data_IF_504932896407
#
_entry.id   IF_504932896407
#
_cell.length_a   1.000
_cell.length_b   1.000
_cell.length_c   1.000
_cell.angle_alpha   90.00
_cell.angle_beta   90.00
_cell.angle_gamma   90.00
#
_symmetry.space_group_name_H-M   'P 1'
#
loop_
_entity.id
_entity.type
_entity.pdbx_description
1 polymer ?
#
# COMPACT_ATOMS: atom_id res chain seq x y z
N UNK A 1 46.20 29.30 -40.14
CA UNK A 1 47.10 28.29 -39.57
C UNK A 1 46.46 26.86 -40.34
N UNK A 2 47.12 26.01 -41.33
CA UNK A 2 46.81 24.89 -41.87
C UNK A 2 48.14 23.72 -41.31
N UNK A 3 47.46 23.29 -40.38
CA UNK A 3 48.36 21.90 -39.65
C UNK A 3 47.81 20.75 -40.76
N UNK A 4 49.14 20.05 -41.28
CA UNK A 4 49.12 18.66 -41.60
C UNK A 4 49.06 18.04 -40.92
N UNK A 5 48.43 17.00 -40.97
CA UNK A 5 48.91 15.58 -40.65
C UNK A 5 47.91 14.28 -41.71
N UNK A 6 49.02 13.37 -42.39
CA UNK A 6 49.26 12.63 -43.53
C UNK A 6 48.45 11.42 -42.96
N UNK A 7 47.09 12.00 -43.55
CA UNK A 7 45.96 11.09 -44.13
C UNK A 7 44.47 11.26 -45.19
N UNK A 8 44.14 12.43 -45.77
CA UNK A 8 43.63 12.04 -46.76
C UNK A 8 41.86 12.68 -46.56
N UNK A 9 41.80 13.51 -45.10
CA UNK A 9 40.64 14.62 -45.18
C UNK A 9 40.66 14.98 -44.52
N UNK A 10 41.17 16.81 -44.34
CA UNK A 10 41.00 17.56 -43.10
C UNK A 10 39.98 18.31 -43.29
N UNK A 11 38.90 17.64 -41.93
CA UNK A 11 37.98 18.90 -41.75
C UNK A 11 38.46 20.20 -41.33
N UNK A 12 37.90 20.62 -42.68
CA UNK A 12 38.41 22.54 -42.56
C UNK A 12 37.54 23.22 -41.34
N UNK A 13 38.02 24.33 -40.87
CA UNK A 13 37.44 24.78 -39.89
C UNK A 13 36.01 25.29 -40.83
N UNK A 14 35.67 25.47 -41.64
CA UNK A 14 34.69 26.10 -42.90
C UNK A 14 33.42 24.82 -42.76
N UNK A 15 33.82 23.67 -42.49
CA UNK A 15 33.02 22.64 -42.80
C UNK A 15 32.29 22.52 -40.85
N UNK A 16 33.14 22.38 -40.08
CA UNK A 16 32.62 22.98 -38.80
C UNK A 16 31.74 24.20 -38.95
N UNK A 17 31.94 25.36 -39.67
CA UNK A 17 31.12 26.47 -39.34
C UNK A 17 29.79 25.99 -40.26
N UNK A 18 29.82 24.92 -41.07
CA UNK A 18 28.54 24.70 -42.06
C UNK A 18 27.77 23.89 -41.01
N UNK A 19 28.52 23.21 -40.20
CA UNK A 19 27.40 22.22 -39.55
C UNK A 19 27.02 22.82 -38.46
N UNK A 20 27.31 23.63 -37.84
CA UNK A 20 27.00 24.69 -36.41
C UNK A 20 25.85 25.34 -37.51
N UNK A 21 26.02 25.86 -38.38
CA UNK A 21 24.98 26.44 -39.50
C UNK A 21 23.73 25.95 -39.60
N UNK A 22 23.60 24.81 -39.59
CA UNK A 22 22.88 23.71 -40.09
C UNK A 22 21.71 23.52 -38.81
N UNK A 23 22.90 23.09 -37.42
CA UNK A 23 22.26 22.03 -36.43
C UNK A 23 21.89 23.42 -35.58
N UNK A 24 22.57 24.92 -35.27
CA UNK A 24 22.49 25.75 -34.93
C UNK A 24 20.85 26.21 -34.89
N UNK A 25 20.60 26.83 -35.80
CA UNK A 25 18.66 27.07 -36.07
C UNK A 25 17.83 25.87 -35.48
N UNK A 26 17.94 24.58 -35.83
CA UNK A 26 17.03 23.59 -35.25
C UNK A 26 16.93 23.66 -33.35
N UNK A 27 17.70 23.65 -33.14
CA UNK A 27 18.18 23.75 -31.42
C UNK A 27 17.47 25.25 -31.28
N UNK A 28 17.66 26.23 -31.90
CA UNK A 28 17.26 27.42 -31.11
C UNK A 28 15.90 27.60 -31.66
N UNK A 29 15.65 26.82 -32.46
CA UNK A 29 13.80 26.86 -32.60
C UNK A 29 13.35 25.97 -31.93
N UNK A 30 14.14 24.41 -31.21
CA UNK A 30 13.46 23.63 -30.30
C UNK A 30 13.41 24.58 -29.05
N UNK A 31 14.22 25.31 -28.49
CA UNK A 31 14.60 26.11 -27.27
C UNK A 31 13.76 27.31 -27.41
N UNK A 32 13.21 27.90 -28.34
CA UNK A 32 12.36 29.00 -28.55
C UNK A 32 11.08 28.63 -28.22
N UNK A 33 10.66 27.06 -29.11
CA UNK A 33 9.07 26.51 -28.79
C UNK A 33 9.13 26.45 -27.87
N UNK A 34 9.77 25.56 -26.74
CA UNK A 34 9.42 24.86 -25.61
C UNK A 34 9.91 26.30 -24.56
N UNK A 35 10.38 27.24 -24.44
CA UNK A 35 10.66 28.26 -23.79
C UNK A 35 9.17 29.09 -24.16
N UNK A 36 8.51 28.89 -25.07
CA UNK A 36 6.93 29.93 -25.39
C UNK A 36 6.11 29.30 -25.13
N UNK A 37 6.19 27.68 -25.32
CA UNK A 37 5.21 26.66 -24.67
C UNK A 37 4.80 26.89 -23.20
N UNK A 38 5.92 26.76 -22.46
CA UNK A 38 6.00 26.86 -20.82
C UNK A 38 5.52 27.85 -20.17
N UNK A 39 5.99 28.96 -20.88
CA UNK A 39 5.10 30.58 -20.78
C UNK A 39 4.04 30.32 -20.51
N UNK A 40 3.59 29.45 -21.42
CA UNK A 40 1.80 29.58 -21.42
C UNK A 40 1.13 28.75 -21.02
N UNK A 41 1.54 27.53 -20.05
CA UNK A 41 1.12 26.70 -19.59
C UNK A 41 1.47 26.05 -18.27
N UNK A 42 2.69 26.64 -17.36
CA UNK A 42 3.26 25.89 -15.72
C UNK A 42 3.88 27.63 -15.53
N UNK A 43 2.89 27.83 -14.38
CA UNK A 43 3.63 28.74 -13.09
C UNK A 43 4.39 28.33 -12.19
N UNK A 44 5.52 26.93 -12.73
CA UNK A 44 5.82 26.11 -11.84
C UNK A 44 7.69 26.48 -12.03
N UNK A 45 8.03 26.72 -13.45
CA UNK A 45 9.44 26.83 -13.79
C UNK A 45 9.91 28.46 -13.98
N UNK A 46 10.87 28.47 -13.16
CA UNK A 46 11.75 29.75 -13.06
C UNK A 46 12.05 29.86 -14.35
N UNK A 47 11.93 30.98 -15.38
CA UNK A 47 13.10 31.66 -16.62
C UNK A 47 14.32 30.97 -16.82
N UNK A 48 14.97 31.40 -15.61
CA UNK A 48 16.34 31.59 -15.47
C UNK A 48 16.68 30.29 -15.36
N UNK A 49 16.26 28.92 -14.48
CA UNK A 49 16.26 27.67 -14.39
C UNK A 49 16.09 26.90 -15.96
N UNK A 50 15.66 27.46 -17.02
CA UNK A 50 15.07 27.08 -18.27
C UNK A 50 16.25 27.47 -18.94
N UNK A 51 16.83 28.71 -18.92
CA UNK A 51 17.57 29.46 -19.66
C UNK A 51 19.17 28.58 -19.73
N UNK A 52 19.76 28.21 -18.04
CA UNK A 52 20.78 27.73 -17.74
C UNK A 52 20.79 26.18 -18.28
N UNK A 53 19.76 25.37 -18.39
CA UNK A 53 19.68 24.37 -18.83
C UNK A 53 20.03 23.84 -20.13
N UNK A 54 19.29 24.79 -21.41
CA UNK A 54 19.51 24.77 -22.19
C UNK A 54 21.21 25.77 -22.83
N UNK A 55 21.58 26.60 -21.70
CA UNK A 55 23.35 26.59 -21.97
C UNK A 55 24.03 25.83 -21.75
N UNK A 56 23.87 24.44 -21.21
CA UNK A 56 24.86 23.84 -20.73
C UNK A 56 24.48 22.49 -21.65
N UNK A 57 23.53 22.56 -22.30
CA UNK A 57 23.44 21.45 -23.33
C UNK A 57 24.11 22.22 -24.25
N UNK A 58 24.33 23.41 -25.02
CA UNK A 58 24.93 24.05 -25.58
C UNK A 58 26.42 23.83 -25.57
N UNK A 59 26.78 24.07 -24.34
CA UNK A 59 27.91 24.16 -23.85
C UNK A 59 28.62 22.63 -24.24
N UNK A 60 27.97 21.52 -23.79
CA UNK A 60 28.15 20.11 -24.12
C UNK A 60 28.34 19.49 -25.50
N UNK A 61 27.64 20.14 -25.89
CA UNK A 61 27.51 19.97 -27.71
C UNK A 61 28.73 20.85 -28.20
N UNK A 62 28.96 22.29 -27.62
CA UNK A 62 30.64 22.47 -28.52
C UNK A 62 31.21 21.88 -27.99
N UNK A 63 31.71 21.29 -26.67
CA UNK A 63 32.74 20.64 -26.41
C UNK A 63 32.78 19.36 -27.10
N UNK A 64 31.50 18.68 -27.07
CA UNK A 64 31.78 17.70 -28.22
C UNK A 64 32.38 17.58 -30.02
N UNK A 65 32.04 18.85 -30.12
CA UNK A 65 32.53 19.40 -31.64
C UNK A 65 33.79 19.58 -31.41
N UNK A 66 34.70 20.70 -29.83
CA UNK A 66 35.75 20.99 -30.15
C UNK A 66 36.84 19.56 -29.78
N UNK A 67 36.13 18.36 -28.96
CA UNK A 67 36.80 17.27 -28.77
C UNK A 67 37.11 16.58 -29.67
N UNK A 68 36.29 16.43 -30.74
CA UNK A 68 36.42 15.47 -32.00
C UNK A 68 36.93 16.45 -32.83
N UNK A 69 37.27 17.57 -33.33
CA UNK A 69 38.62 18.32 -33.74
C UNK A 69 39.91 17.77 -33.56
N UNK A 70 40.20 17.53 -32.20
CA UNK A 70 41.66 17.23 -31.92
C UNK A 70 41.97 15.90 -31.85
N UNK A 71 41.11 15.06 -31.79
CA UNK A 71 41.23 13.71 -32.14
C UNK A 71 42.14 13.56 -33.58
N UNK A 72 43.01 13.67 -33.88
CA UNK A 72 43.68 12.73 -34.74
C UNK A 72 43.58 11.18 -34.92
N UNK A 73 43.42 11.06 -35.88
CA UNK A 73 43.55 9.65 -36.54
C UNK A 73 42.52 8.23 -36.13
N UNK A 74 42.35 7.45 -36.68
CA UNK A 74 41.02 6.75 -36.93
C UNK A 74 40.51 5.90 -35.09
N UNK A 75 41.77 5.40 -34.91
CA UNK A 75 41.42 3.95 -33.19
C UNK A 75 41.10 5.41 -32.25
N UNK A 76 41.80 6.78 -32.28
CA UNK A 76 41.19 7.29 -31.29
C UNK A 76 40.39 8.34 -31.19
N UNK A 77 39.46 8.32 -32.51
CA UNK A 77 38.24 8.85 -32.63
C UNK A 77 37.26 7.94 -32.55
N UNK A 78 37.49 6.61 -32.44
CA UNK A 78 36.27 5.56 -31.80
C UNK A 78 36.66 5.64 -30.01
N UNK A 79 37.17 5.84 -29.69
CA UNK A 79 37.46 6.39 -28.25
C UNK A 79 37.21 7.30 -27.73
N UNK A 80 36.81 8.08 -28.11
CA UNK A 80 36.21 9.20 -28.19
C UNK A 80 34.83 9.28 -28.45
N UNK A 81 34.70 8.61 -29.42
CA UNK A 81 33.35 8.40 -29.90
C UNK A 81 32.72 7.59 -28.75
N UNK A 82 32.98 6.43 -28.08
CA UNK A 82 32.59 5.62 -27.22
C UNK A 82 32.56 6.49 -26.08
N UNK A 83 33.51 6.94 -25.57
CA UNK A 83 34.26 8.04 -23.98
C UNK A 83 33.05 8.87 -24.46
N UNK A 84 32.43 10.30 -25.28
CA UNK A 84 31.68 11.08 -24.69
C UNK A 84 30.36 11.11 -25.63
N UNK A 85 30.20 10.25 -26.49
CA UNK A 85 28.45 9.85 -27.49
C UNK A 85 27.71 9.03 -26.55
N UNK A 86 28.39 8.25 -26.10
CA UNK A 86 27.82 7.34 -25.08
C UNK A 86 27.21 8.08 -23.82
N UNK A 87 27.94 8.69 -22.84
CA UNK A 87 27.30 9.20 -21.66
C UNK A 87 27.14 10.61 -21.99
N UNK A 88 27.34 11.09 -23.34
CA UNK A 88 26.34 12.51 -23.40
C UNK A 88 25.19 12.34 -24.25
N UNK A 89 25.24 11.29 -24.89
CA UNK A 89 23.84 11.00 -25.17
C UNK A 89 22.89 10.05 -24.18
N UNK A 90 23.56 9.31 -23.28
CA UNK A 90 22.81 8.95 -22.05
C UNK A 90 22.33 10.20 -20.86
N UNK A 91 23.32 10.84 -20.99
CA UNK A 91 22.58 12.30 -20.23
C UNK A 91 21.43 12.99 -21.17
N UNK A 92 22.09 13.45 -22.27
CA UNK A 92 20.74 13.75 -23.13
C UNK A 92 18.98 13.01 -23.31
N UNK A 93 19.90 11.54 -23.45
CA UNK A 93 18.45 10.99 -22.80
C UNK A 93 17.38 11.17 -21.60
N UNK A 94 18.69 10.68 -20.78
CA UNK A 94 18.09 11.37 -19.36
C UNK A 94 17.18 13.00 -19.21
N UNK A 95 17.40 13.78 -20.21
CA UNK A 95 17.12 14.69 -19.85
C UNK A 95 16.41 15.43 -20.55
N UNK A 96 15.97 14.71 -21.72
CA UNK A 96 14.72 14.59 -22.68
C UNK A 96 13.50 13.51 -23.05
N UNK A 97 13.73 12.45 -21.93
CA UNK A 97 12.98 11.37 -21.93
C UNK A 97 11.35 11.70 -20.96
N UNK A 98 11.73 12.60 -19.74
CA UNK A 98 10.38 13.17 -19.55
C UNK A 98 9.87 14.25 -20.87
N UNK A 99 10.22 14.59 -21.86
CA UNK A 99 9.62 15.25 -23.42
C UNK A 99 9.53 14.60 -24.47
N UNK A 100 10.20 13.76 -24.88
CA UNK A 100 9.77 12.68 -25.74
C UNK A 100 9.27 11.69 -25.12
N UNK A 101 8.75 11.19 -24.06
CA UNK A 101 7.86 10.47 -24.09
C UNK A 101 6.16 10.93 -23.99
N UNK A 102 6.06 11.74 -23.22
CA UNK A 102 4.77 13.38 -23.74
C UNK A 102 4.34 13.70 -25.22
N UNK A 103 5.37 13.46 -26.22
CA UNK A 103 5.75 13.55 -27.59
C UNK A 103 5.11 12.57 -29.02
N UNK A 104 5.47 11.18 -28.01
CA UNK A 104 5.38 9.91 -29.31
C UNK A 104 4.42 9.05 -28.27
N UNK A 105 3.73 9.69 -27.07
CA UNK A 105 2.36 8.74 -26.68
C UNK A 105 1.27 9.27 -27.26
N UNK A 106 1.32 10.99 -26.79
CA UNK A 106 -0.31 11.55 -27.09
C UNK A 106 -0.51 11.02 -28.30
N UNK A 107 -0.37 11.24 -29.48
CA UNK A 107 -0.64 10.60 -30.47
C UNK A 107 -1.27 9.92 -30.86
N UNK A 108 -0.67 8.82 -30.71
CA UNK A 108 -1.20 7.32 -30.39
C UNK A 108 -2.21 6.71 -29.44
N UNK A 109 -2.06 7.34 -28.31
CA UNK A 109 -3.21 7.01 -27.12
C UNK A 109 -4.27 7.98 -27.40
N UNK A 110 -3.93 9.10 -27.67
CA UNK A 110 -5.29 9.82 -28.49
C UNK A 110 -6.12 9.64 -28.94
N UNK A 111 -5.66 8.78 -30.44
CA UNK A 111 -6.38 8.09 -31.41
C UNK A 111 -6.80 6.46 -31.16
N UNK A 112 -6.15 5.71 -29.93
CA UNK A 112 -7.10 4.35 -29.42
C UNK A 112 -8.06 4.90 -28.62
N UNK A 113 -7.67 5.99 -27.55
CA UNK A 113 -8.66 6.12 -26.68
C UNK A 113 -9.61 7.26 -26.93
N UNK A 114 -9.78 7.79 -28.39
CA UNK A 114 -10.63 8.69 -28.72
C UNK A 114 -11.04 10.04 -28.01
N UNK A 115 -10.60 10.60 -28.22
CA UNK A 115 -10.52 12.66 -27.38
C UNK A 115 -10.97 12.51 -25.97
N UNK A 116 -10.91 11.60 -25.38
CA UNK A 116 -11.55 12.29 -23.75
C UNK A 116 -10.75 13.25 -23.02
N UNK A 117 -10.30 13.98 -23.50
CA UNK A 117 -9.25 15.03 -23.18
C UNK A 117 -9.76 16.42 -22.92
N UNK A 118 -10.68 17.51 -23.09
CA UNK A 118 -11.85 18.41 -22.60
C UNK A 118 -12.56 18.32 -20.94
N UNK A 119 -12.47 17.19 -20.41
CA UNK A 119 -13.30 16.98 -19.28
C UNK A 119 -12.86 16.91 -17.96
N UNK A 120 -12.03 16.09 -18.21
CA UNK A 120 -11.25 15.49 -16.23
C UNK A 120 -9.68 17.08 -16.32
N UNK A 121 -9.56 18.08 -16.41
CA UNK A 121 -8.82 18.93 -15.80
C UNK A 121 -8.99 19.19 -14.10
N UNK A 122 -8.46 18.00 -13.17
CA UNK A 122 -8.61 18.08 -11.90
C UNK A 122 -9.04 19.38 -11.24
N UNK A 123 -9.77 20.58 -10.50
CA UNK A 123 -9.56 21.51 -10.39
C UNK A 123 -7.98 22.03 -9.41
N UNK A 124 -7.71 22.67 -9.17
CA UNK A 124 -6.63 22.77 -8.68
C UNK A 124 -6.88 23.40 -6.79
N UNK A 125 -6.47 22.65 -6.19
CA UNK A 125 -7.09 23.18 -4.85
C UNK A 125 -5.95 23.69 -4.11
N UNK A 126 -5.06 24.14 -4.92
CA UNK A 126 -3.90 24.71 -4.09
C UNK A 126 -4.61 25.82 -3.86
N UNK A 127 -5.71 27.20 -4.26
CA UNK A 127 -6.06 27.59 -3.46
C UNK A 127 -7.08 27.97 -2.28
N UNK A 128 -7.21 26.60 -2.04
CA UNK A 128 -8.44 26.37 -0.72
C UNK A 128 -7.09 25.69 0.29
N UNK A 129 -6.09 24.90 -0.26
CA UNK A 129 -5.17 24.24 0.97
C UNK A 129 -4.25 25.27 1.32
N UNK A 130 -3.91 26.43 1.05
CA UNK A 130 -3.07 27.42 1.27
C UNK A 130 -3.60 28.50 2.71
N UNK A 131 -4.86 28.87 2.50
CA UNK A 131 -5.60 29.52 3.39
C UNK A 131 -5.79 28.33 4.66
N UNK A 132 -6.36 27.13 4.42
CA UNK A 132 -6.48 26.34 5.50
C UNK A 132 -5.07 25.99 6.08
N UNK A 133 -4.32 25.84 5.33
CA UNK A 133 -2.55 25.32 6.14
C UNK A 133 -2.49 26.99 6.98
N UNK A 134 -2.90 28.04 6.61
CA UNK A 134 -2.47 29.26 7.27
C UNK A 134 -3.33 29.72 8.77
N UNK A 135 -4.70 28.62 8.74
CA UNK A 135 -5.70 28.70 9.98
C UNK A 135 -6.24 29.85 9.17
N UNK A 136 -6.84 30.08 8.07
CA UNK A 136 -7.79 30.93 7.19
C UNK A 136 -8.61 30.31 6.99
N UNK A 137 -9.50 29.52 7.84
CA UNK A 137 -10.39 28.25 7.46
C UNK A 137 -12.03 29.18 7.26
N UNK A 138 -11.61 30.15 7.05
CA UNK A 138 -13.33 31.22 6.24
C UNK A 138 -12.51 31.25 4.80
N UNK A 139 -10.94 31.93 4.66
CA UNK A 139 -10.61 31.71 3.11
C UNK A 139 -10.96 30.85 2.24
N UNK A 140 -10.20 29.65 3.47
CA UNK A 140 -10.57 28.37 2.38
C UNK A 140 -11.47 27.99 2.02
N UNK A 141 -12.77 28.03 2.85
CA UNK A 141 -14.16 27.27 2.62
C UNK A 141 -14.87 28.37 1.57
N UNK A 142 -14.22 29.94 1.57
CA UNK A 142 -14.70 30.73 0.72
C UNK A 142 -14.20 30.49 -0.75
N UNK A 143 -12.98 29.71 -0.87
CA UNK A 143 -11.99 29.15 -2.46
C UNK A 143 -12.61 28.17 -2.37
N UNK A 144 -13.02 27.37 -1.97
CA UNK A 144 -13.75 25.71 -1.72
C UNK A 144 -15.14 26.11 -2.75
N UNK A 145 -15.71 27.03 -2.40
CA UNK A 145 -17.30 27.48 -2.66
C UNK A 145 -17.04 28.07 -4.34
N UNK A 146 -16.16 28.87 -4.69
CA UNK A 146 -15.45 29.49 -5.75
C UNK A 146 -15.12 28.33 -6.91
N UNK A 147 -14.74 27.24 -6.13
CA UNK A 147 -14.34 26.12 -7.50
C UNK A 147 -15.33 25.10 -7.19
N UNK A 148 -16.30 25.09 -6.23
CA UNK A 148 -17.11 24.16 -6.74
C UNK A 148 -18.69 25.00 -7.32
N UNK A 149 -18.54 26.18 -7.65
CA UNK A 149 -19.59 27.01 -8.30
C UNK A 149 -18.72 26.65 -9.99
N UNK A 150 -17.76 26.57 -10.02
CA UNK A 150 -17.14 26.77 -11.44
C UNK A 150 -17.16 24.67 -11.92
N UNK A 151 -17.42 23.95 -10.99
CA UNK A 151 -17.17 22.44 -11.06
C UNK A 151 -18.08 21.85 -10.18
N UNK A 152 -19.24 22.33 -10.46
CA UNK A 152 -20.38 21.86 -10.03
C UNK A 152 -20.54 20.21 -9.88
N UNK A 153 -20.91 19.33 -8.89
CA UNK A 153 -20.57 17.83 -8.57
C UNK A 153 -18.80 17.24 -8.60
N UNK A 154 -18.11 18.47 -7.93
CA UNK A 154 -16.89 17.72 -8.23
C UNK A 154 -16.86 16.94 -6.62
N UNK A 155 -16.37 15.94 -6.46
CA UNK A 155 -16.42 15.21 -5.37
C UNK A 155 -15.73 15.61 -4.09
N UNK A 156 -14.35 15.58 -4.55
CA UNK A 156 -13.39 15.70 -3.81
C UNK A 156 -13.02 17.19 -3.14
N UNK A 157 -13.71 18.45 -3.91
CA UNK A 157 -14.24 19.47 -3.81
C UNK A 157 -15.00 19.68 -2.28
N UNK A 158 -16.41 18.79 -2.62
CA UNK A 158 -17.20 18.63 -1.82
C UNK A 158 -16.66 18.11 -0.49
N UNK A 159 -16.25 17.00 -0.61
CA UNK A 159 -15.16 16.62 0.81
C UNK A 159 -14.52 17.57 1.38
N UNK A 160 -13.50 18.11 0.48
CA UNK A 160 -12.76 19.10 0.96
C UNK A 160 -13.91 20.00 1.73
N UNK A 161 -14.94 21.12 1.18
CA UNK A 161 -15.50 21.82 1.81
C UNK A 161 -16.39 21.23 3.53
N UNK A 162 -16.45 19.43 2.95
CA UNK A 162 -17.41 18.91 4.45
C UNK A 162 -15.60 19.12 5.25
N UNK A 163 -14.48 18.65 4.96
CA UNK A 163 -13.94 17.69 6.20
C UNK A 163 -13.57 19.32 6.80
N UNK A 164 -13.66 20.96 6.29
CA UNK A 164 -13.05 22.21 6.73
C UNK A 164 -14.54 22.32 7.62
N UNK A 165 -15.47 22.40 7.55
CA UNK A 165 -16.60 22.04 8.24
C UNK A 165 -16.13 21.39 9.99
N UNK A 166 -15.92 20.26 9.63
CA UNK A 166 -15.90 18.69 10.68
C UNK A 166 -14.40 19.17 11.46
N UNK A 167 -13.82 19.45 10.43
CA UNK A 167 -12.30 19.53 11.27
C UNK A 167 -11.79 20.93 11.76
N UNK A 168 -11.98 21.85 10.99
CA UNK A 168 -11.81 22.81 11.36
C UNK A 168 -12.51 24.30 11.89
N UNK A 169 -13.82 24.09 11.72
CA UNK A 169 -14.86 24.39 12.42
C UNK A 169 -15.42 23.71 13.60
N UNK A 170 -15.37 22.72 13.53
CA UNK A 170 -15.82 21.61 14.48
C UNK A 170 -17.64 21.21 14.66
N UNK A 171 -18.23 22.27 13.08
CA UNK A 171 -19.42 21.64 12.29
C UNK A 171 -19.59 20.31 12.26
N UNK A 172 -20.63 19.58 12.62
CA UNK A 172 -20.25 18.32 12.14
C UNK A 172 -21.92 18.04 11.52
N UNK A 173 -22.41 18.74 11.82
CA UNK A 173 -23.86 18.86 11.06
C UNK A 173 -24.10 19.48 9.68
N UNK A 174 -23.22 20.91 9.81
CA UNK A 174 -22.97 21.25 8.72
C UNK A 174 -21.87 20.42 7.66
N UNK A 175 -20.93 19.33 8.49
CA UNK A 175 -20.54 18.33 7.12
C UNK A 175 -21.17 17.52 6.33
N UNK A 176 -22.75 16.62 7.71
CA UNK A 176 -23.15 15.72 7.53
C UNK A 176 -24.13 16.22 6.36
N UNK A 177 -24.53 17.77 6.10
CA UNK A 177 -25.35 18.30 4.87
C UNK A 177 -24.99 18.02 3.32
N UNK A 178 -23.62 18.54 3.48
CA UNK A 178 -22.61 18.74 2.41
C UNK A 178 -22.47 16.97 2.06
N UNK A 179 -22.13 16.08 2.93
CA UNK A 179 -22.11 14.51 2.81
C UNK A 179 -23.00 14.31 2.17
N UNK A 180 -24.22 14.35 2.57
CA UNK A 180 -25.57 13.98 2.16
C UNK A 180 -26.40 14.26 0.76
N UNK A 181 -25.79 15.62 0.12
CA UNK A 181 -25.79 16.64 -1.12
C UNK A 181 -24.78 15.58 -1.85
N UNK A 182 -23.95 15.02 -1.50
CA UNK A 182 -22.68 13.88 -2.23
C UNK A 182 -23.54 12.94 -2.56
N UNK A 183 -24.41 12.16 -1.69
CA UNK A 183 -25.10 10.97 -1.62
C UNK A 183 -26.34 10.87 -2.36
N UNK A 184 -26.47 12.28 -2.83
CA UNK A 184 -27.87 12.42 -3.63
C UNK A 184 -28.33 12.34 -5.18
N UNK A 185 -26.58 11.85 -5.93
CA UNK A 185 -26.99 11.74 -6.90
C UNK A 185 -27.02 10.17 -7.19
N UNK A 186 -27.87 9.29 -7.44
CA UNK A 186 -28.04 7.59 -7.75
C UNK A 186 -27.05 6.96 -8.50
N UNK A 187 -26.49 7.53 -9.56
CA UNK A 187 -24.82 7.08 -10.72
C UNK A 187 -23.98 7.33 -9.87
N UNK A 188 -23.65 8.23 -9.06
CA UNK A 188 -22.27 8.21 -7.89
C UNK A 188 -22.63 7.56 -6.83
N UNK A 189 -23.44 7.48 -6.09
CA UNK A 189 -23.73 7.07 -4.57
C UNK A 189 -22.96 5.54 -4.17
N UNK A 190 -22.84 4.66 -5.26
CA UNK A 190 -22.58 3.21 -4.89
C UNK A 190 -21.10 3.59 -4.75
N UNK A 191 -20.61 4.37 -5.30
CA UNK A 191 -18.76 5.01 -5.28
C UNK A 191 -18.61 5.72 -4.07
N UNK A 192 -19.90 6.71 -3.60
CA UNK A 192 -19.24 7.66 -2.90
C UNK A 192 -19.44 7.04 -1.74
N UNK A 193 -20.99 6.58 -1.39
CA UNK A 193 -21.38 6.33 0.17
C UNK A 193 -20.31 5.38 0.95
N UNK A 194 -19.39 4.54 0.72
CA UNK A 194 -18.48 3.89 1.14
C UNK A 194 -17.58 5.03 1.70
N UNK A 195 -16.79 6.04 1.30
CA UNK A 195 -16.26 7.11 0.97
C UNK A 195 -16.55 7.94 2.23
N UNK A 196 -17.21 8.27 1.79
CA UNK A 196 -18.29 9.46 2.95
C UNK A 196 -18.51 9.04 4.07
N UNK A 197 -19.20 7.54 4.28
CA UNK A 197 -19.52 7.15 5.63
C UNK A 197 -18.23 6.22 6.67
N UNK A 198 -16.98 6.09 6.00
CA UNK A 198 -15.77 5.85 6.91
C UNK A 198 -15.32 7.50 7.27
N UNK A 199 -15.38 8.29 5.98
CA UNK A 199 -15.00 9.51 6.66
C UNK A 199 -15.82 9.71 8.01
N UNK A 200 -17.01 9.73 8.33
CA UNK A 200 -18.22 10.22 8.62
C UNK A 200 -17.38 8.89 10.19
N UNK A 201 -17.46 8.01 10.12
CA UNK A 201 -16.93 6.77 11.24
C UNK A 201 -15.63 7.46 12.06
N UNK A 202 -14.87 7.85 10.94
CA UNK A 202 -13.69 8.59 11.72
C UNK A 202 -13.56 10.04 12.16
N UNK A 203 -14.28 11.01 11.97
CA UNK A 203 -14.96 12.26 12.48
C UNK A 203 -15.40 11.71 14.02
N UNK A 204 -16.52 11.00 13.60
CA UNK A 204 -17.31 10.15 15.10
C UNK A 204 -16.42 10.22 16.22
N UNK A 205 -15.16 9.13 15.68
CA UNK A 205 -14.00 8.66 16.81
C UNK A 205 -12.87 9.85 16.44
N UNK A 206 -12.54 10.36 16.23
CA UNK A 206 -11.05 10.95 16.16
C UNK A 206 -11.36 12.60 16.62
N UNK A 207 -12.86 13.19 16.56
CA UNK A 207 -13.06 14.56 16.81
C UNK A 207 -14.57 14.83 17.56
N UNK A 208 -15.43 13.95 17.75
CA UNK A 208 -16.36 13.82 18.82
C UNK A 208 -16.51 12.67 19.65
N UNK A 209 -15.70 11.83 19.84
CA UNK A 209 -15.27 10.61 20.39
C UNK A 209 -16.88 10.15 21.08
N UNK A 210 -17.42 9.67 19.68
CA UNK A 210 -18.80 8.96 19.45
C UNK A 210 -18.54 7.67 19.14
N UNK A 211 -18.16 6.75 19.84
CA UNK A 211 -17.85 5.56 19.46
C UNK A 211 -19.12 4.74 18.76
N UNK A 212 -20.52 4.85 19.01
CA UNK A 212 -21.86 4.33 18.77
C UNK A 212 -22.05 4.62 17.27
N UNK A 213 -21.96 6.26 17.45
CA UNK A 213 -22.48 6.97 15.67
C UNK A 213 -21.04 6.53 15.04
N UNK A 214 -20.15 6.16 15.40
CA UNK A 214 -18.99 5.30 14.25
C UNK A 214 -19.35 4.22 13.82
N UNK A 215 -19.96 3.28 14.76
CA UNK A 215 -20.60 1.69 14.59
C UNK A 215 -21.72 2.52 13.43
N UNK A 216 -22.34 2.95 13.93
CA UNK A 216 -23.92 2.98 13.17
C UNK A 216 -23.42 3.83 11.63
N UNK A 217 -22.50 4.74 11.36
CA UNK A 217 -22.01 4.87 10.05
C UNK A 217 -21.62 3.61 9.36
N UNK A 218 -20.33 2.92 9.95
CA UNK A 218 -19.74 1.85 9.27
C UNK A 218 -20.92 0.99 8.89
N UNK A 219 -22.15 0.72 10.23
CA UNK A 219 -23.00 -0.27 9.29
C UNK A 219 -23.81 -0.07 8.27
N UNK A 220 -24.01 1.11 8.03
CA UNK A 220 -24.66 1.46 6.88
C UNK A 220 -24.11 1.20 5.56
N UNK A 221 -22.48 1.21 5.29
CA UNK A 221 -21.64 0.56 4.45
C UNK A 221 -22.04 -0.87 3.93
N UNK A 222 -22.30 -1.79 5.35
CA UNK A 222 -22.86 -2.86 5.37
C UNK A 222 -24.11 -3.17 4.50
N UNK A 223 -24.94 -2.49 4.86
CA UNK A 223 -26.30 -2.91 4.76
C UNK A 223 -26.67 -2.33 2.77
N UNK A 224 -25.91 -1.24 2.81
CA UNK A 224 -25.96 -0.45 1.51
C UNK A 224 -25.54 -1.55 0.38
N UNK A 225 -23.95 -2.04 0.85
CA UNK A 225 -24.06 -2.95 -0.49
C UNK A 225 -23.46 -4.17 0.53
N UNK A 226 -23.96 -5.50 0.61
CA UNK A 226 -23.86 -6.67 0.79
C UNK A 226 -22.78 -7.10 0.29
N UNK A 227 -22.21 -8.48 0.18
CA UNK A 227 -20.89 -8.87 -0.41
C UNK A 227 -20.12 -7.86 -1.00
N UNK A 228 -19.58 -6.81 -0.92
CA UNK A 228 -18.74 -5.47 -1.33
C UNK A 228 -17.42 -5.91 -0.52
N UNK A 229 -16.67 -5.26 -1.15
CA UNK A 229 -14.94 -5.23 -0.52
C UNK A 229 -15.27 -3.88 0.73
N UNK A 230 -16.34 -3.01 0.38
CA UNK A 230 -16.51 -1.75 1.28
C UNK A 230 -17.25 -2.17 2.60
N UNK A 231 -18.24 -3.19 2.72
CA UNK A 231 -19.06 -4.08 3.44
C UNK A 231 -17.76 -4.84 4.38
N UNK A 232 -16.64 -5.68 3.49
CA UNK A 232 -15.60 -6.39 4.31
C UNK A 232 -14.39 -5.44 5.16
N UNK A 233 -14.25 -4.30 4.79
CA UNK A 233 -13.61 -3.38 5.17
C UNK A 233 -14.44 -2.68 6.54
N UNK A 234 -15.42 -2.43 6.32
CA UNK A 234 -16.56 -1.75 7.57
C UNK A 234 -16.56 -3.19 8.63
N UNK A 235 -16.65 -4.26 8.21
CA UNK A 235 -16.70 -5.54 9.21
C UNK A 235 -15.33 -5.22 9.69
N UNK A 236 -14.32 -5.02 8.87
CA UNK A 236 -12.94 -5.59 10.30
C UNK A 236 -12.93 -4.39 11.15
N UNK A 237 -13.41 -3.22 10.60
CA UNK A 237 -13.37 -1.94 11.52
C UNK A 237 -13.92 -2.14 12.73
N UNK A 238 -15.67 -2.20 12.22
CA UNK A 238 -16.68 -3.00 13.55
C UNK A 238 -15.73 -4.04 14.40
N UNK A 239 -15.26 -4.76 13.82
CA UNK A 239 -14.56 -5.89 14.60
C UNK A 239 -13.63 -5.07 15.51
N UNK A 240 -12.92 -4.07 14.85
CA UNK A 240 -11.53 -3.97 15.74
C UNK A 240 -11.74 -2.85 16.70
N UNK A 241 -13.29 -2.03 16.77
CA UNK A 241 -13.60 -1.12 17.50
C UNK A 241 -14.53 -2.31 18.88
N UNK A 242 -15.08 -3.44 18.65
CA UNK A 242 -15.59 -4.24 19.58
C UNK A 242 -14.34 -4.80 20.71
N UNK A 243 -13.25 -5.33 19.65
CA UNK A 243 -12.41 -5.95 20.23
C UNK A 243 -11.51 -5.46 20.98
N UNK A 244 -11.47 -3.59 20.90
CA UNK A 244 -10.73 -2.40 21.90
C UNK A 244 -11.34 -2.49 23.18
N UNK A 245 -12.89 -2.39 22.86
CA UNK A 245 -14.03 -1.57 23.74
C UNK A 245 -13.86 -3.13 24.94
N UNK A 246 -13.80 -4.58 24.16
CA UNK A 246 -13.90 -5.68 25.31
C UNK A 246 -12.32 -5.54 25.93
N UNK A 247 -11.00 -5.24 25.12
CA UNK A 247 -10.29 -5.28 25.93
C UNK A 247 -9.86 -3.97 27.09
N UNK A 248 -10.36 -3.08 26.69
CA UNK A 248 -10.72 -1.96 27.82
C UNK A 248 -11.32 -2.22 29.17
N UNK A 249 -12.45 -3.03 28.82
CA UNK A 249 -13.29 -3.52 29.83
C UNK A 249 -12.67 -4.57 31.06
N UNK A 250 -11.31 -5.47 30.38
CA UNK A 250 -10.73 -6.28 30.89
C UNK A 250 -9.46 -5.48 31.49
N UNK A 251 -9.48 -4.81 30.84
CA UNK A 251 -8.15 -3.78 31.84
C UNK A 251 -8.40 -3.35 32.93
N UNK A 252 -9.82 -2.49 33.03
CA UNK A 252 -10.45 -1.95 34.21
C UNK A 252 -10.82 -3.20 35.00
N UNK A 253 -11.29 -4.37 35.04
CA UNK A 253 -11.99 -5.27 35.49
C UNK A 253 -10.50 -5.84 36.23
N UNK A 254 -9.44 -5.93 35.97
CA UNK A 254 -8.02 -6.27 36.29
C UNK A 254 -7.84 -5.20 37.55
N UNK A 255 -7.66 -3.87 36.93
CA UNK A 255 -7.73 -2.88 38.13
C UNK A 255 -8.24 -2.93 38.76
N UNK A 256 -9.46 -3.14 39.31
CA UNK A 256 -10.21 -3.61 40.43
C UNK A 256 -9.95 -4.92 40.97
N UNK A 257 -9.98 -5.79 40.60
CA UNK A 257 -9.24 -6.80 41.15
C UNK A 257 -8.14 -6.89 41.56
N UNK A 258 -6.88 -5.93 40.95
CA UNK A 258 -5.53 -5.29 41.99
C UNK A 258 -5.63 -4.47 42.94
N UNK A 259 -6.98 -3.60 42.96
CA UNK A 259 -7.26 -2.88 44.16
C UNK A 259 -7.57 -4.00 45.27
N UNK A 260 -8.52 -4.70 45.17
CA UNK A 260 -9.00 -5.47 46.28
C UNK A 260 -7.70 -6.63 46.79
N UNK A 261 -7.22 -7.03 46.15
CA UNK A 261 -5.91 -7.73 46.67
C UNK A 261 -4.87 -7.15 46.97
N UNK A 262 -5.07 -5.42 46.67
CA UNK A 262 -4.10 -4.55 47.53
C UNK A 262 -4.83 -4.63 48.87
N UNK A 263 -5.69 -4.20 49.29
CA UNK A 263 -6.78 -3.65 50.43
C UNK A 263 -6.74 -5.19 51.15
N UNK A 264 -6.76 -6.54 50.24
CA UNK A 264 -6.85 -7.85 51.25
C UNK A 264 -5.58 -7.96 51.59
N UNK A 265 -4.74 -7.63 51.26
CA UNK A 265 -2.83 -7.67 51.44
C UNK A 265 -2.52 -6.93 52.63
N UNK A 266 -3.12 -5.64 52.85
CA UNK A 266 -3.15 -4.36 53.66
C UNK A 266 -3.73 -4.99 55.39
N UNK A 267 -4.83 -5.80 55.03
CA UNK A 267 -5.37 -6.08 55.73
C UNK A 267 -4.82 -7.70 56.58
N UNK A 268 -4.13 -8.75 55.69
CA UNK A 268 -3.53 -9.86 56.63
C UNK A 268 -1.95 -9.65 56.04
N UNK A 269 -1.25 -8.47 57.11
CA UNK A 269 -0.24 -8.64 57.45
C UNK A 269 0.82 -9.51 58.09
N UNK A 270 0.68 -10.45 57.23
CA UNK A 270 2.07 -11.51 57.55
C UNK A 270 2.71 -12.03 56.58
N UNK A 271 3.98 -11.17 55.79
CA UNK A 271 4.64 -11.16 54.62
C UNK A 271 5.40 -12.86 54.89
N UNK A 272 4.95 -13.63 54.05
CA UNK A 272 6.19 -14.87 54.08
C UNK A 272 6.76 -14.87 52.61
N UNK A 273 7.95 -14.46 52.89
CA UNK A 273 9.16 -15.09 52.03
C UNK A 273 9.05 -14.38 50.64
N UNK A 274 10.18 -14.78 50.23
CA UNK A 274 10.76 -14.11 48.71
C UNK A 274 9.29 -14.30 47.64
N UNK A 275 8.85 -13.24 46.63
CA UNK A 275 8.26 -13.73 45.78
C UNK A 275 8.26 -14.55 44.67
N UNK A 276 7.86 -15.53 44.70
CA UNK A 276 7.64 -16.29 43.50
C UNK A 276 6.92 -15.74 42.51
N UNK A 277 7.77 -15.91 40.92
CA UNK A 277 6.82 -15.28 39.99
C UNK A 277 5.72 -16.54 39.49
N UNK A 278 4.26 -15.98 39.71
CA UNK A 278 3.44 -17.07 39.57
C UNK A 278 3.75 -17.89 37.88
N UNK A 279 4.16 -19.08 37.84
CA UNK A 279 4.20 -19.40 36.87
C UNK A 279 2.71 -20.00 36.66
N UNK A 280 1.93 -19.64 35.67
CA UNK A 280 0.64 -20.14 35.58
C UNK A 280 0.38 -22.17 34.78
N UNK A 281 -0.06 -22.28 35.65
CA UNK A 281 -0.25 -23.91 35.20
C UNK A 281 -0.51 -24.47 33.82
N UNK A 282 -0.22 -25.63 33.93
CA UNK A 282 -0.85 -26.42 32.81
C UNK A 282 -2.21 -26.16 32.60
N UNK A 283 -2.95 -26.52 33.34
CA UNK A 283 -4.50 -25.89 33.96
C UNK A 283 -4.94 -24.64 33.60
N UNK A 284 -4.53 -23.55 34.63
CA UNK A 284 -4.67 -22.08 34.04
C UNK A 284 -4.62 -21.55 32.42
N UNK A 285 -3.09 -22.11 31.53
CA UNK A 285 -3.09 -22.07 29.98
C UNK A 285 -4.31 -22.87 29.24
N UNK A 286 -4.69 -24.16 29.89
CA UNK A 286 -5.94 -24.82 29.59
C UNK A 286 -7.10 -24.10 29.18
N UNK A 287 -7.47 -23.62 30.40
CA UNK A 287 -8.62 -22.71 30.77
C UNK A 287 -8.45 -21.27 29.93
N UNK A 288 -7.67 -20.72 30.15
CA UNK A 288 -7.30 -19.35 29.34
C UNK A 288 -7.39 -19.72 27.86
N UNK A 289 -7.12 -20.57 26.87
CA UNK A 289 -7.21 -20.99 25.64
C UNK A 289 -8.84 -21.44 25.23
N UNK A 290 -9.55 -21.90 26.13
CA UNK A 290 -10.72 -22.35 26.46
C UNK A 290 -11.49 -20.91 26.41
N UNK A 291 -11.38 -20.15 27.28
CA UNK A 291 -12.25 -18.74 27.15
C UNK A 291 -12.09 -17.89 26.07
N UNK A 292 -10.52 -18.68 25.08
CA UNK A 292 -9.90 -17.30 24.29
C UNK A 292 -10.77 -17.80 23.14
N UNK A 293 -11.14 -19.04 22.71
CA UNK A 293 -11.64 -19.85 22.06
C UNK A 293 -13.34 -19.32 22.10
N UNK A 294 -14.22 -19.49 23.03
CA UNK A 294 -15.14 -18.87 23.18
C UNK A 294 -15.37 -17.43 22.58
N UNK A 295 -14.92 -16.88 23.14
CA UNK A 295 -14.73 -15.25 22.90
C UNK A 295 -14.76 -15.01 21.63
N UNK A 296 -13.57 -15.67 21.00
CA UNK A 296 -13.19 -15.66 19.13
C UNK A 296 -14.29 -16.48 18.63
N UNK A 297 -15.06 -16.81 19.00
CA UNK A 297 -16.50 -17.59 18.73
C UNK A 297 -17.34 -16.36 18.60
N UNK A 298 -17.81 -16.01 19.88
CA UNK A 298 -18.79 -14.71 19.79
C UNK A 298 -18.57 -13.55 19.14
N UNK A 299 -17.05 -12.83 18.54
CA UNK A 299 -16.34 -12.46 17.68
C UNK A 299 -17.26 -12.48 16.53
N UNK A 300 -17.04 -13.71 16.11
CA UNK A 300 -17.06 -14.10 14.55
C UNK A 300 -18.38 -14.30 14.56
N UNK A 301 -19.71 -14.33 15.57
CA UNK A 301 -21.00 -14.57 15.24
C UNK A 301 -21.23 -12.97 15.33
N UNK A 302 -20.45 -11.81 15.88
CA UNK A 302 -21.27 -10.39 15.69
C UNK A 302 -20.59 -10.18 14.67
N UNK A 303 -19.54 -10.11 13.89
CA UNK A 303 -18.49 -9.95 12.61
C UNK A 303 -18.33 -10.69 11.82
N UNK A 304 -19.25 -11.64 11.26
CA UNK A 304 -18.99 -12.74 10.61
C UNK A 304 -17.98 -12.54 9.24
N UNK A 305 -18.15 -11.33 8.65
CA UNK A 305 -17.02 -11.12 7.43
C UNK A 305 -16.05 -10.60 7.91
N UNK A 306 -14.94 -10.09 9.93
CA UNK A 306 -13.97 -9.89 10.12
C UNK A 306 -12.99 -10.98 9.63
N UNK A 307 -12.13 -10.54 8.85
CA UNK A 307 -10.53 -11.57 8.46
C UNK A 307 -10.10 -12.01 9.76
N UNK A 308 -9.28 -10.36 10.61
CA UNK A 308 -8.88 -10.75 11.41
C UNK A 308 -9.14 -12.13 12.66
N UNK A 309 -10.88 -12.40 13.01
CA UNK A 309 -10.98 -12.78 13.54
C UNK A 309 -11.28 -14.13 13.40
N UNK A 310 -11.43 -14.77 11.85
CA UNK A 310 -11.34 -15.75 11.07
C UNK A 310 -9.95 -16.84 10.78
N UNK A 311 -9.15 -15.47 10.91
CA UNK A 311 -7.37 -15.73 11.09
C UNK A 311 -7.28 -16.59 12.56
N UNK A 312 -7.47 -15.43 13.50
CA UNK A 312 -7.61 -15.85 14.98
C UNK A 312 -8.17 -17.07 15.21
N UNK A 313 -9.92 -16.97 14.89
CA UNK A 313 -10.06 -18.31 15.06
C UNK A 313 -9.81 -19.94 14.65
N UNK A 314 -9.44 -19.67 13.33
CA UNK A 314 -8.33 -20.97 12.72
C UNK A 314 -7.00 -21.20 13.47
N UNK A 315 -6.60 -20.59 14.18
CA UNK A 315 -5.50 -20.65 14.69
C UNK A 315 -5.82 -21.37 16.15
N UNK A 316 -7.02 -20.76 16.79
CA UNK A 316 -7.52 -21.67 17.91
C UNK A 316 -7.78 -23.11 17.51
N UNK A 317 -8.61 -23.17 16.35
CA UNK A 317 -9.44 -24.63 16.24
C UNK A 317 -8.04 -25.30 15.93
N UNK A 318 -6.89 -24.87 15.35
CA UNK A 318 -5.50 -25.65 15.06
C UNK A 318 -5.01 -26.14 16.53
N UNK A 319 -4.88 -25.15 16.67
CA UNK A 319 -3.63 -24.67 17.59
C UNK A 319 -4.16 -25.43 19.37
N UNK A 320 -5.05 -25.02 19.80
CA UNK A 320 -6.04 -25.41 21.00
C UNK A 320 -6.57 -26.64 20.74
N UNK A 321 -7.71 -26.75 19.93
CA UNK A 321 -8.76 -27.63 20.33
C UNK A 321 -8.33 -28.59 19.01
N UNK A 322 -7.69 -28.96 18.23
CA UNK A 322 -6.77 -29.89 17.84
C UNK A 322 -7.72 -30.28 16.67
N UNK A 323 -8.83 -29.23 16.08
CA UNK A 323 -9.94 -29.58 15.27
C UNK A 323 -9.62 -28.78 13.73
N UNK A 324 -8.72 -29.96 13.00
CA UNK A 324 -7.89 -29.44 11.54
C UNK A 324 -9.10 -28.78 10.65
N UNK A 325 -10.04 -29.19 10.74
CA UNK A 325 -11.34 -29.22 9.46
C UNK A 325 -11.45 -27.66 9.94
N UNK A 326 -12.27 -27.79 10.96
CA UNK A 326 -12.87 -26.35 11.17
C UNK A 326 -12.07 -25.38 11.60
N UNK A 327 -10.78 -25.57 11.27
CA UNK A 327 -9.39 -24.17 10.83
C UNK A 327 -9.62 -23.91 9.58
N UNK A 328 -9.73 -25.15 8.85
CA UNK A 328 -9.54 -24.86 7.15
C UNK A 328 -10.70 -24.61 6.82
N UNK A 329 -11.69 -24.85 7.35
CA UNK A 329 -13.34 -23.78 7.26
C UNK A 329 -13.46 -22.37 7.09
N UNK A 330 -12.54 -22.11 8.12
CA UNK A 330 -12.68 -21.04 8.42
C UNK A 330 -11.48 -20.14 6.89
N UNK A 331 -10.56 -20.45 6.77
CA UNK A 331 -9.72 -19.88 5.44
C UNK A 331 -10.64 -20.24 4.28
N UNK A 332 -11.09 -21.55 3.81
CA UNK A 332 -12.18 -21.78 2.76
C UNK A 332 -13.08 -20.39 2.82
N UNK A 333 -13.92 -19.81 3.81
CA UNK A 333 -14.34 -19.22 3.77
C UNK A 333 -14.12 -17.87 3.43
N UNK A 334 -13.07 -17.43 4.08
CA UNK A 334 -12.24 -16.33 3.42
C UNK A 334 -11.30 -16.02 2.05
N UNK A 335 -11.10 -17.09 1.54
CA UNK A 335 -11.25 -17.42 0.34
C UNK A 335 -12.09 -17.22 -0.89
N UNK A 336 -13.69 -17.47 -0.40
CA UNK A 336 -14.75 -16.95 -1.05
C UNK A 336 -15.29 -15.84 -0.86
N UNK A 337 -14.43 -15.07 -0.46
CA UNK A 337 -15.18 -13.71 0.57
C UNK A 337 -14.95 -12.54 -0.48
N UNK A 338 -15.80 -11.85 -1.00
CA UNK A 338 -15.99 -10.83 -2.12
C UNK A 338 -14.97 -9.70 -1.37
N UNK A 339 -14.14 -9.32 -2.62
CA UNK A 339 -12.51 -8.09 -2.44
C UNK A 339 -11.43 -8.77 -1.86
N UNK A 340 -11.63 -10.40 -2.04
CA UNK A 340 -10.17 -10.77 -1.05
C UNK A 340 -8.93 -10.47 -2.49
N UNK A 341 -8.09 -10.62 -2.17
CA UNK A 341 -7.05 -10.19 -3.19
C UNK A 341 -6.54 -11.62 -3.38
N UNK A 342 -5.95 -11.49 -4.92
CA UNK A 342 -5.15 -12.85 -4.94
C UNK A 342 -3.85 -13.01 -3.85
N UNK A 343 -3.37 -12.11 -3.65
CA UNK A 343 -1.75 -12.10 -2.75
C UNK A 343 -2.50 -12.79 -1.34
N UNK A 344 -3.50 -12.32 -0.59
CA UNK A 344 -4.52 -12.66 0.34
C UNK A 344 -5.23 -14.30 0.22
N UNK A 345 -5.52 -14.67 -0.56
CA UNK A 345 -5.80 -15.77 -1.32
C UNK A 345 -4.92 -17.13 -1.37
N UNK A 346 -4.01 -16.49 -1.99
CA UNK A 346 -2.27 -17.41 -1.99
C UNK A 346 -1.95 -17.41 -0.31
N UNK A 347 -1.65 -16.43 0.39
CA UNK A 347 -1.55 -16.51 1.63
C UNK A 347 -2.59 -18.20 2.31
N UNK A 348 -3.99 -17.31 2.40
CA UNK A 348 -4.76 -18.17 2.95
C UNK A 348 -4.75 -19.89 2.69
N UNK A 349 -4.55 -20.53 1.08
CA UNK A 349 -4.23 -21.73 0.55
C UNK A 349 -2.66 -21.76 1.25
N UNK A 350 -1.41 -21.23 1.54
CA UNK A 350 -0.16 -22.07 2.06
C UNK A 350 -0.99 -21.72 3.24
N UNK A 351 -1.98 -21.54 4.20
CA UNK A 351 -2.15 -21.79 5.35
C UNK A 351 -2.98 -23.18 5.30
N UNK A 352 -3.53 -23.17 4.84
CA UNK A 352 -4.51 -24.45 4.66
C UNK A 352 -3.19 -25.90 4.29
N UNK A 353 -2.70 -25.35 3.61
CA UNK A 353 -1.45 -26.60 3.16
C UNK A 353 -0.59 -26.77 4.43
N UNK A 354 0.02 -25.84 5.33
CA UNK A 354 0.76 -26.22 6.67
C UNK A 354 -0.33 -26.75 7.34
N UNK A 355 -1.34 -26.59 7.32
CA UNK A 355 -2.62 -27.23 8.41
C UNK A 355 -2.61 -28.69 8.19
N UNK A 356 -2.54 -29.26 6.84
CA UNK A 356 -3.02 -30.32 6.42
C UNK A 356 -1.55 -31.04 6.66
N UNK A 357 -0.62 -29.91 6.35
CA UNK A 357 0.96 -31.06 6.53
C UNK A 357 0.93 -31.40 7.87
N UNK A 358 0.51 -30.69 8.87
CA UNK A 358 0.75 -30.54 10.78
C UNK A 358 -0.17 -31.65 10.82
N UNK A 359 -1.35 -32.01 10.32
CA UNK A 359 -2.79 -32.98 11.21
C UNK A 359 -2.30 -33.98 10.46
N UNK A 360 -1.31 -34.26 9.59
CA UNK A 360 -0.80 -35.58 8.60
C UNK A 360 -1.61 -36.15 7.57
N UNK A 361 -2.49 -35.18 7.08
CA UNK A 361 -2.89 -35.59 6.05
C UNK A 361 -1.99 -36.36 4.64
N UNK A 362 -2.95 -36.33 3.55
CA UNK A 362 -2.21 -37.32 2.62
C UNK A 362 -1.29 -35.97 1.65
N UNK A 363 -0.29 -36.95 0.90
CA UNK A 363 0.11 -35.62 0.21
C UNK A 363 -0.23 -35.27 -1.10
N UNK A 364 -1.22 -36.21 -1.55
CA UNK A 364 -2.50 -35.75 -2.49
C UNK A 364 -3.36 -34.65 -2.03
N UNK A 365 -4.02 -34.47 -0.91
CA UNK A 365 -4.87 -33.49 0.07
C UNK A 365 -3.81 -31.94 -0.31
N UNK A 366 -2.75 -31.79 0.44
CA UNK A 366 -1.89 -30.91 0.49
C UNK A 366 -1.44 -30.05 -0.65
N UNK A 367 -1.25 -31.60 -1.82
CA UNK A 367 -0.60 -30.87 -3.64
C UNK A 367 -1.55 -30.49 -4.07
N UNK A 368 -3.45 -30.86 -3.75
CA UNK A 368 -4.42 -30.01 -4.22
C UNK A 368 -4.97 -29.10 -4.08
N UNK A 369 -4.35 -28.72 -2.88
CA UNK A 369 -4.67 -27.62 -2.35
C UNK A 369 -3.48 -26.52 -2.68
N UNK A 370 -2.28 -26.87 -3.01
CA UNK A 370 -0.99 -26.10 -3.66
C UNK A 370 -1.32 -25.81 -4.84
N UNK A 371 -1.80 -26.80 -6.08
CA UNK A 371 -2.47 -26.79 -7.10
C UNK A 371 -3.22 -25.36 -7.26
N UNK A 372 -4.06 -25.45 -6.59
CA UNK A 372 -5.49 -24.29 -6.83
C UNK A 372 -4.72 -22.53 -6.43
N UNK A 373 -3.45 -22.67 -6.14
CA UNK A 373 -2.35 -21.61 -5.89
C UNK A 373 -2.08 -21.43 -7.29
N UNK A 374 -1.28 -22.12 -7.89
CA UNK A 374 -0.84 -22.24 -9.06
C UNK A 374 -2.02 -21.85 -9.99
N UNK A 375 -3.45 -22.50 -10.16
CA UNK A 375 -4.48 -21.80 -11.26
C UNK A 375 -5.21 -20.98 -10.64
N UNK A 376 -4.85 -20.86 -9.33
CA UNK A 376 -4.58 -19.09 -9.47
C UNK A 376 -4.02 -17.94 -9.34
N UNK A 377 -2.68 -18.18 -9.84
CA UNK A 377 -2.01 -17.19 -9.76
C UNK A 377 -0.83 -17.33 -11.27
N UNK A 378 -1.72 -17.71 -12.25
CA UNK A 378 -1.02 -17.92 -13.46
C UNK A 378 0.24 -17.03 -14.16
N UNK A 379 1.25 -17.81 -14.10
CA UNK A 379 2.91 -17.30 -13.99
C UNK A 379 3.37 -16.36 -13.31
N UNK A 380 2.52 -15.95 -11.98
CA UNK A 380 3.57 -14.88 -10.89
C UNK A 380 4.38 -15.75 -9.69
N UNK A 381 4.97 -15.51 -9.16
CA UNK A 381 5.65 -15.61 -8.17
C UNK A 381 5.16 -17.04 -6.85
N UNK A 382 4.02 -16.82 -7.04
CA UNK A 382 2.72 -17.44 -6.04
C UNK A 382 3.40 -18.88 -6.55
N UNK A 383 2.99 -18.95 -8.09
CA UNK A 383 3.32 -19.96 -8.83
C UNK A 383 3.94 -21.12 -8.76
N UNK A 384 5.21 -20.30 -8.89
CA UNK A 384 6.03 -20.63 -8.61
C UNK A 384 6.85 -20.98 -7.68
N UNK A 385 6.49 -20.42 -6.39
CA UNK A 385 6.83 -20.69 -4.95
C UNK A 385 5.68 -22.69 -4.75
N UNK A 386 4.79 -22.59 -5.04
CA UNK A 386 3.57 -23.46 -5.08
C UNK A 386 4.06 -24.75 -5.52
N UNK A 387 4.51 -24.86 -6.66
CA UNK A 387 5.37 -25.39 -7.43
C UNK A 387 6.64 -25.73 -7.12
N UNK A 388 7.24 -25.23 -6.62
CA UNK A 388 8.33 -25.45 -5.63
C UNK A 388 7.87 -26.49 -4.23
N UNK A 389 7.14 -25.98 -3.89
CA UNK A 389 6.90 -26.55 -2.25
C UNK A 389 6.42 -27.79 -2.26
N UNK A 390 5.59 -28.06 -3.74
CA UNK A 390 5.32 -29.25 -4.21
C UNK A 390 5.94 -30.71 -4.42
N UNK A 391 7.17 -30.22 -5.12
CA UNK A 391 8.21 -30.79 -4.85
C UNK A 391 9.21 -31.88 -3.81
N UNK A 392 8.88 -30.84 -2.71
CA UNK A 392 9.36 -31.06 -1.13
C UNK A 392 8.84 -31.58 -0.50
N UNK A 393 7.22 -31.27 -1.25
CA UNK A 393 6.15 -31.92 0.67
C UNK A 393 6.22 -33.06 1.23
N UNK A 394 6.93 -34.32 0.16
CA UNK A 394 7.27 -35.59 1.11
C UNK A 394 8.14 -35.38 2.17
N UNK A 395 9.15 -34.51 1.98
CA UNK A 395 9.64 -33.90 3.28
C UNK A 395 9.49 -33.21 4.18
N UNK A 396 8.45 -32.23 4.17
CA UNK A 396 7.57 -30.76 4.72
C UNK A 396 6.99 -32.39 5.80
N UNK A 397 6.56 -33.46 4.82
CA UNK A 397 5.12 -34.43 5.65
C UNK A 397 6.09 -35.17 6.88
N UNK A 398 7.36 -35.68 6.15
CA UNK A 398 7.84 -36.57 7.14
C UNK A 398 8.31 -35.46 8.19
N UNK A 399 9.10 -34.55 8.16
CA UNK A 399 9.26 -33.73 9.44
C UNK A 399 8.22 -33.06 10.28
N UNK A 400 7.22 -32.76 9.90
CA UNK A 400 5.68 -32.60 10.58
C UNK A 400 5.38 -33.98 11.78
N UNK A 401 5.46 -35.07 10.58
CA UNK A 401 5.63 -36.42 11.79
C UNK A 401 6.31 -36.54 12.54
N UNK A 402 7.96 -36.28 12.26
CA UNK A 402 8.85 -36.66 13.67
C UNK A 402 8.70 -35.67 14.66
N UNK A 403 8.02 -34.36 14.74
CA UNK A 403 7.71 -33.55 15.74
C UNK A 403 6.60 -33.44 15.92
N UNK A 404 5.23 -34.86 15.97
CA UNK A 404 4.26 -35.04 16.34
C UNK A 404 4.34 -36.18 17.26
N UNK A 405 5.46 -37.22 16.84
CA UNK A 405 5.91 -38.38 17.21
C UNK A 405 6.71 -37.96 18.86
N UNK A 406 6.54 -38.17 19.85
CA UNK A 406 7.54 -38.10 21.30
C UNK A 406 8.37 -38.47 21.12
N UNK A 407 9.38 -37.83 21.37
CA UNK A 407 10.75 -38.67 21.84
C UNK A 407 10.61 -39.86 23.35
N UNK A 408 10.93 -41.25 22.27
CA UNK A 408 10.93 -42.04 23.10
C UNK A 408 12.28 -41.94 24.00
N UNK A 409 12.59 -40.98 24.72
CA UNK A 409 13.55 -41.05 25.62
C UNK A 409 13.48 -42.71 26.96
N UNK A 410 14.30 -43.53 25.60
CA UNK A 410 14.80 -44.48 26.53
C UNK A 410 15.61 -43.93 27.71
N UNK A 411 15.19 -44.57 28.62
CA UNK A 411 15.10 -43.86 30.06
C UNK A 411 16.98 -45.10 30.48
N UNK A 412 17.63 -44.84 29.74
CA UNK A 412 19.55 -45.70 29.70
C UNK A 412 19.74 -45.17 31.22
N UNK A 413 18.86 -46.34 31.95
CA UNK A 413 19.62 -46.74 33.53
C UNK A 413 20.39 -47.22 33.43
N UNK A 414 22.21 -47.73 33.00
CA UNK A 414 22.70 -48.98 33.12
C UNK A 414 24.17 -48.18 32.93
N UNK A 415 25.28 -48.45 33.73
CA UNK A 415 26.58 -47.95 33.44
C UNK A 415 26.95 -46.14 33.79
N UNK A 416 26.64 -46.30 34.84
CA UNK A 416 27.96 -45.55 35.59
C UNK A 416 28.31 -46.25 36.85
N UNK A 417 29.22 -47.22 36.97
CA UNK A 417 29.48 -47.96 37.61
C UNK A 417 30.57 -46.99 38.76
N UNK A 418 29.98 -46.92 40.32
CA UNK A 418 30.87 -46.41 41.26
C UNK A 418 30.89 -47.53 42.63
N UNK A 419 31.44 -48.70 42.48
CA UNK A 419 31.83 -49.38 43.61
C UNK A 419 33.54 -48.24 44.27
#
# INVERSE_FOLDING_TARGET
>A
MTLLAATGESVTVKDMLIAFTVIGPIYTAIAWYSIRKTLTSTARYSRDGLIAKWMGAFLVSAFILVASAYAGGGYALIGVLIAVLVPGSIILALILTPYISNLMASPITDAMEGRLDEHWKKPAYGPVITPRNRGDYQGALMAVEALLEKHPGDFEGQMLKASIQAEDFGDLDAAKQILNEILTEDERRRFNLPVVYNKLADWHLNLFDDPDEARHALKKISEAYPDSKAAQMAAQRLASMDAFEAASYEATDLGETYQEITAEAENNNELKGPLSIPTASVEDLALANETALARCIDRVEAHPNSIINREELSDLYFKHSNEPELAIFQYEYLIGMPGATEKQQVAWLNKIADIQVKSGCTQDEAKETLLRIVDLSEDRAGATRAKSRMMHLAIEIRAANKKNTPLKLERRKEDFGLM
#
